data_IF_459890254557
#
_entry.id   IF_459890254557
#
_cell.length_a   1.000
_cell.length_b   1.000
_cell.length_c   1.000
_cell.angle_alpha   90.00
_cell.angle_beta   90.00
_cell.angle_gamma   90.00
#
_symmetry.space_group_name_H-M   'P 1'
#
loop_
_entity.id
_entity.type
_entity.pdbx_description
1 polymer ?
#
# COMPACT_ATOMS: atom_id res chain seq x y z
N UNK A 1 -5.03 15.53 9.14
CA UNK A 1 -4.91 14.49 8.33
C UNK A 1 -3.63 13.77 8.60
N UNK A 2 -3.51 12.00 8.82
CA UNK A 2 -2.32 11.93 9.08
C UNK A 2 -2.00 10.86 8.40
N UNK A 3 -0.81 10.88 7.71
CA UNK A 3 -0.28 9.67 6.99
C UNK A 3 0.88 8.52 7.26
N UNK A 4 0.56 7.61 7.05
CA UNK A 4 1.95 6.70 7.54
C UNK A 4 1.81 5.58 5.88
N UNK A 5 3.39 5.11 5.90
CA UNK A 5 3.11 4.27 4.92
C UNK A 5 4.49 3.06 5.53
N UNK A 6 4.48 2.04 5.27
CA UNK A 6 5.14 0.75 5.92
C UNK A 6 5.63 0.13 4.38
N UNK A 7 6.69 -0.95 4.68
CA UNK A 7 7.00 -2.19 3.66
C UNK A 7 6.85 -3.63 4.45
N UNK A 8 6.72 -4.41 4.38
CA UNK A 8 6.45 -5.62 4.81
C UNK A 8 6.81 -6.79 3.76
N UNK A 9 6.77 -8.29 4.48
CA UNK A 9 7.21 -9.12 3.51
C UNK A 9 5.91 -10.06 3.71
N UNK A 10 5.53 -10.78 2.85
CA UNK A 10 4.42 -11.79 2.61
C UNK A 10 4.58 -13.01 3.14
N UNK A 11 4.60 -14.07 4.36
CA UNK A 11 4.28 -15.59 4.60
C UNK A 11 4.48 -15.70 3.32
N UNK A 12 4.89 -17.21 3.05
CA UNK A 12 4.92 -17.84 1.87
C UNK A 12 3.91 -18.56 1.69
N UNK A 13 2.91 -18.66 1.94
CA UNK A 13 1.19 -19.26 1.87
C UNK A 13 0.34 -18.17 1.03
N UNK A 14 0.79 -16.87 1.10
CA UNK A 14 -0.54 -15.70 0.99
C UNK A 14 -0.70 -16.36 -0.47
N UNK A 15 -1.73 -15.93 -1.04
CA UNK A 15 -2.66 -16.47 -2.28
C UNK A 15 -3.46 -15.16 -2.62
N UNK A 16 -3.94 -15.16 -3.53
CA UNK A 16 -4.91 -14.04 -4.12
C UNK A 16 -6.02 -14.59 -3.63
N UNK A 17 -6.42 -15.08 -3.05
CA UNK A 17 -7.84 -15.18 -2.46
C UNK A 17 -7.58 -14.70 -1.00
N UNK A 18 -6.82 -14.89 -0.71
CA UNK A 18 -6.33 -14.71 1.14
C UNK A 18 -6.29 -13.06 1.00
N UNK A 19 -4.89 -12.19 0.03
CA UNK A 19 -5.14 -11.19 -0.23
C UNK A 19 -6.92 -10.39 -0.52
N UNK A 20 -7.38 -11.17 -1.38
CA UNK A 20 -8.60 -10.66 -1.21
C UNK A 20 -9.73 -10.56 -0.54
N UNK A 21 -9.42 -11.74 0.61
CA UNK A 21 -10.32 -11.28 1.77
C UNK A 21 -9.85 -10.71 2.49
N UNK A 22 -8.92 -10.28 2.73
CA UNK A 22 -7.93 -9.16 3.37
C UNK A 22 -8.35 -8.15 2.99
N UNK A 23 -8.47 -7.45 1.76
CA UNK A 23 -8.85 -6.14 1.17
C UNK A 23 -10.01 -6.25 1.59
N UNK A 24 -11.51 -7.19 1.45
CA UNK A 24 -12.09 -6.85 1.59
C UNK A 24 -12.94 -6.44 3.25
N UNK A 25 -12.44 -7.17 3.82
CA UNK A 25 -12.21 -6.44 5.13
C UNK A 25 -11.77 -5.59 5.69
N UNK A 26 -10.58 -5.23 5.03
CA UNK A 26 -9.78 -4.15 5.55
C UNK A 26 -10.80 -2.80 4.98
N UNK A 27 -11.48 -2.83 3.74
CA UNK A 27 -12.23 -1.63 3.40
C UNK A 27 -13.52 -1.70 4.10
N UNK A 28 -14.05 -2.19 4.76
CA UNK A 28 -15.18 -2.26 5.43
C UNK A 28 -14.67 -1.11 6.40
N UNK A 29 -13.70 -2.33 7.08
CA UNK A 29 -13.30 -1.66 8.24
C UNK A 29 -12.86 -0.18 7.95
N UNK A 30 -11.99 -0.01 7.01
CA UNK A 30 -11.64 1.50 6.89
C UNK A 30 -12.58 2.55 6.74
N UNK A 31 -13.73 2.00 5.76
CA UNK A 31 -14.74 3.10 5.72
C UNK A 31 -15.35 3.34 6.66
N UNK A 32 -15.89 2.63 7.88
CA UNK A 32 -16.24 2.92 9.21
C UNK A 32 -15.42 3.88 9.86
N UNK A 33 -14.04 3.67 10.00
CA UNK A 33 -13.32 4.47 10.83
C UNK A 33 -12.33 6.09 9.94
N UNK A 34 -12.71 5.48 8.46
CA UNK A 34 -12.65 7.06 8.09
C UNK A 34 -11.27 6.93 7.39
N UNK A 35 -10.73 5.77 7.24
CA UNK A 35 -9.30 5.52 6.32
C UNK A 35 -9.51 4.93 4.67
N UNK A 36 -8.46 6.14 4.54
CA UNK A 36 -7.96 5.69 2.66
C UNK A 36 -6.71 5.37 2.52
N UNK A 37 -6.26 5.26 1.37
CA UNK A 37 -4.62 4.26 0.96
C UNK A 37 -4.70 4.00 0.09
N UNK A 38 -3.72 3.28 -0.09
CA UNK A 38 -3.05 2.05 -1.05
C UNK A 38 -1.96 0.72 -1.04
N UNK A 39 -2.49 0.23 -1.87
CA UNK A 39 -1.56 -0.87 -1.22
C UNK A 39 -0.97 -1.75 -2.16
N UNK A 40 -0.28 -1.96 -2.71
CA UNK A 40 0.74 -2.79 -3.53
C UNK A 40 1.34 -3.67 -3.31
N UNK A 41 1.60 -4.50 -3.91
CA UNK A 41 1.93 -6.18 -3.58
C UNK A 41 2.42 -6.82 -4.96
N UNK A 42 3.42 -6.95 -4.55
CA UNK A 42 4.88 -7.25 -5.72
C UNK A 42 5.88 -8.56 -5.10
N UNK A 43 6.12 -9.39 -6.03
CA UNK A 43 6.67 -10.58 -5.19
C UNK A 43 6.98 -10.45 -3.92
N UNK A 44 6.06 -11.00 -3.21
CA UNK A 44 5.67 -11.54 -1.99
C UNK A 44 6.17 -10.27 -1.45
N UNK A 45 6.36 -9.00 -1.56
CA UNK A 45 5.92 -8.29 -0.53
C UNK A 45 5.11 -6.92 -0.88
N UNK A 46 4.79 -6.26 0.37
CA UNK A 46 3.74 -5.46 0.58
C UNK A 46 4.44 -3.69 0.88
N UNK A 47 3.76 -3.00 -0.07
CA UNK A 47 3.99 -1.53 0.17
C UNK A 47 2.49 -0.62 0.57
N UNK A 48 2.30 -0.19 1.42
CA UNK A 48 0.85 0.74 2.08
C UNK A 48 1.21 1.96 2.57
N UNK A 49 0.37 2.71 2.23
CA UNK A 49 0.37 3.98 2.85
C UNK A 49 -1.51 4.10 3.15
N UNK A 50 -1.34 4.37 4.40
CA UNK A 50 -2.93 4.97 5.12
C UNK A 50 -3.23 6.14 5.69
N UNK A 51 -3.93 6.10 5.55
CA UNK A 51 -4.57 8.34 5.95
C UNK A 51 -5.39 8.23 6.53
N UNK A 52 -6.12 9.09 7.31
CA UNK A 52 -6.79 9.04 8.35
C UNK A 52 -6.68 9.77 9.45
N UNK A 53 -7.34 10.12 10.67
CA UNK A 53 -7.68 10.50 12.10
C UNK A 53 -6.34 9.60 12.60
N UNK A 54 -5.31 10.52 13.00
CA UNK A 54 -3.78 9.97 13.72
C UNK A 54 -4.15 9.24 14.61
N UNK A 55 -5.19 9.18 15.49
CA UNK A 55 -5.31 8.18 16.45
C UNK A 55 -5.45 6.45 15.45
N UNK A 56 -6.45 6.60 15.15
CA UNK A 56 -7.02 5.65 13.81
C UNK A 56 -5.95 5.20 12.88
N UNK A 57 -4.90 5.59 12.56
CA UNK A 57 -3.83 5.56 11.57
C UNK A 57 -2.78 4.62 12.78
N UNK A 58 -2.85 5.43 13.49
CA UNK A 58 -1.43 4.71 15.09
C UNK A 58 -1.96 3.23 14.87
N UNK A 59 -3.43 3.21 15.58
CA UNK A 59 -4.03 1.69 16.41
C UNK A 59 -4.36 0.96 15.16
N UNK A 60 -4.24 1.38 13.82
CA UNK A 60 -3.97 0.58 12.85
C UNK A 60 -2.98 0.01 12.28
N UNK A 61 -1.95 1.01 12.51
CA UNK A 61 -0.67 0.10 12.06
C UNK A 61 -0.21 -0.96 12.79
N UNK A 62 -0.14 -0.60 14.43
CA UNK A 62 0.06 -1.72 15.00
C UNK A 62 -1.13 -3.24 15.34
N UNK A 63 -2.14 -2.95 14.81
CA UNK A 63 -2.82 -4.40 14.42
C UNK A 63 -2.54 -4.73 12.91
N UNK A 64 -2.08 -4.01 11.99
CA UNK A 64 -1.32 -4.64 10.82
C UNK A 64 0.10 -5.15 11.35
N UNK A 65 0.72 -4.60 12.33
CA UNK A 65 2.34 -5.27 12.55
C UNK A 65 2.16 -6.49 13.68
N UNK A 66 0.53 -6.83 14.16
CA UNK A 66 0.68 -8.09 14.49
C UNK A 66 -0.02 -9.16 13.63
N UNK A 67 -0.38 -9.38 12.81
CA UNK A 67 -0.98 -10.00 11.20
C UNK A 67 0.40 -10.64 11.31
N UNK A 68 -0.06 -12.11 11.43
CA UNK A 68 1.03 -13.11 11.39
C UNK A 68 0.74 -13.36 10.14
N UNK A 69 -0.08 -12.58 8.77
CA UNK A 69 0.20 -12.92 7.17
C UNK A 69 1.26 -12.24 6.37
N UNK A 70 1.99 -11.61 7.07
CA UNK A 70 3.09 -10.83 7.33
C UNK A 70 4.13 -10.84 7.90
N UNK A 71 5.44 -10.05 7.24
CA UNK A 71 6.37 -10.02 8.56
C UNK A 71 7.35 -8.86 8.50
N UNK A 72 8.35 -8.80 9.47
CA UNK A 72 9.42 -7.92 8.86
C UNK A 72 8.61 -5.82 8.68
N UNK A 73 7.64 -5.99 8.83
CA UNK A 73 6.82 -4.80 8.94
C UNK A 73 8.05 -3.27 9.42
N UNK A 74 8.02 -2.91 8.17
CA UNK A 74 9.13 -1.77 8.47
C UNK A 74 7.91 -0.11 7.94
N UNK A 75 8.04 0.33 9.47
CA UNK A 75 7.73 1.54 9.08
C UNK A 75 8.82 3.05 8.17
N UNK A 76 8.17 2.98 7.18
CA UNK A 76 8.67 3.92 5.98
C UNK A 76 9.00 5.21 6.37
N UNK A 77 7.76 6.24 6.53
CA UNK A 77 7.25 7.49 6.82
C UNK A 77 6.28 7.48 7.39
N UNK A 78 5.86 8.44 8.16
CA UNK A 78 4.81 9.17 8.87
C UNK A 78 4.59 10.59 9.07
N UNK A 79 3.38 11.57 8.95
CA UNK A 79 3.34 12.67 9.49
C UNK A 79 1.88 13.35 9.30
N UNK A 80 1.84 14.35 9.07
CA UNK A 80 0.56 15.14 9.07
C UNK A 80 0.36 15.55 7.32
N UNK A 81 -0.77 15.50 7.12
CA UNK A 81 -1.12 16.46 5.47
C UNK A 81 -2.23 17.15 5.67
N UNK A 82 -2.07 17.80 5.09
CA UNK A 82 -3.84 19.33 4.83
C UNK A 82 -5.00 18.51 4.38
N UNK A 83 -4.77 17.18 3.46
CA UNK A 83 -5.88 16.64 3.25
C UNK A 83 -5.59 15.32 2.76
N UNK A 84 -6.70 14.14 1.78
CA UNK A 84 -6.61 12.95 1.74
C UNK A 84 -5.64 12.95 0.07
N UNK A 85 -4.83 12.19 -0.06
CA UNK A 85 -4.58 11.64 -2.00
C UNK A 85 -5.37 10.71 -2.30
N UNK A 86 -5.95 10.18 -1.60
CA UNK A 86 -7.01 8.83 -2.09
C UNK A 86 -8.19 9.01 -1.36
N UNK A 87 -8.83 10.16 -1.19
CA UNK A 87 -10.33 10.13 -1.02
C UNK A 87 -11.15 8.98 -1.41
N UNK A 88 -10.90 9.22 -2.54
CA UNK A 88 -12.20 7.87 -2.94
C UNK A 88 -11.64 6.28 -2.64
N UNK A 89 -10.75 6.25 -1.92
CA UNK A 89 -10.19 4.72 -2.04
C UNK A 89 -9.94 4.64 -0.80
N UNK A 90 -10.95 3.44 -0.15
CA UNK A 90 -11.26 2.79 1.21
C UNK A 90 -10.15 1.88 1.20
N UNK A 91 -9.32 1.44 0.00
CA UNK A 91 -8.12 0.88 -0.25
C UNK A 91 -7.61 0.68 -1.58
N UNK A 92 -7.31 1.00 -2.22
CA UNK A 92 -6.68 0.65 -3.55
C UNK A 92 -5.69 -0.42 -3.62
N UNK A 93 -5.70 -0.95 -4.95
CA UNK A 93 -5.06 -2.72 -4.70
C UNK A 93 -4.34 -2.96 -6.05
N UNK A 94 -3.31 -2.45 -5.75
CA UNK A 94 -1.94 -2.89 -7.33
C UNK A 94 -1.53 -4.00 -7.07
N UNK A 95 -1.38 -5.13 -8.22
CA UNK A 95 -0.70 -6.35 -8.47
C UNK A 95 -0.21 -6.82 -9.22
N UNK A 96 1.22 -6.96 -9.75
CA UNK A 96 1.01 -7.98 -11.13
C UNK A 96 0.11 -9.04 -11.13
N UNK A 97 -0.40 -9.94 -12.12
CA UNK A 97 -0.95 -10.81 -12.32
C UNK A 97 -0.51 -11.85 -12.54
N UNK A 98 -0.25 -12.86 -11.71
CA UNK A 98 0.53 -14.59 -11.78
C UNK A 98 0.20 -14.66 -13.18
N UNK A 99 -0.77 -14.89 -13.16
CA UNK A 99 -1.73 -15.86 -14.46
C UNK A 99 -0.99 -15.51 -16.14
N UNK A 100 -0.66 -13.74 -15.93
CA UNK A 100 -0.54 -13.35 -17.37
C UNK A 100 1.25 -12.62 -17.28
N UNK A 101 1.83 -13.59 -17.08
CA UNK A 101 3.32 -13.17 -16.74
C UNK A 101 4.05 -13.00 -17.87
N UNK A 102 3.51 -12.07 -18.96
CA UNK A 102 3.89 -11.80 -20.19
C UNK A 102 4.74 -10.25 -19.84
N UNK A 103 5.84 -10.23 -20.32
CA UNK A 103 6.52 -8.87 -20.40
C UNK A 103 5.39 -7.54 -20.60
N UNK A 104 4.57 -7.71 -21.37
CA UNK A 104 3.18 -6.69 -21.67
C UNK A 104 2.54 -6.57 -20.32
N UNK A 105 2.22 -6.92 -19.36
CA UNK A 105 1.50 -6.64 -18.08
C UNK A 105 2.42 -5.87 -16.95
N UNK A 106 3.58 -6.61 -16.97
CA UNK A 106 4.21 -6.31 -15.94
C UNK A 106 4.82 -4.66 -16.66
N UNK A 107 4.66 -4.57 -18.18
CA UNK A 107 5.21 -2.79 -18.49
C UNK A 107 3.45 -2.08 -17.90
N UNK A 108 2.48 -2.19 -18.15
CA UNK A 108 1.27 -2.17 -17.65
C UNK A 108 0.64 -1.60 -16.60
N UNK A 109 1.53 -2.79 -15.34
CA UNK A 109 1.28 -2.18 -13.88
C UNK A 109 2.62 -1.31 -13.51
N UNK A 110 3.45 -0.96 -14.38
CA UNK A 110 4.33 -0.05 -13.88
C UNK A 110 3.92 1.14 -14.36
N UNK A 111 3.56 1.23 -15.53
CA UNK A 111 2.84 2.32 -16.38
C UNK A 111 1.74 3.16 -15.37
N UNK A 112 0.81 2.03 -14.74
CA UNK A 112 -0.38 2.23 -14.48
C UNK A 112 0.39 3.21 -12.95
N UNK A 113 1.13 2.75 -12.06
CA UNK A 113 1.93 3.07 -11.13
C UNK A 113 2.31 4.25 -11.28
N UNK A 114 3.19 4.46 -12.33
CA UNK A 114 4.10 5.41 -12.99
C UNK A 114 3.17 6.99 -12.63
N UNK A 115 1.81 6.60 -13.52
CA UNK A 115 1.01 7.84 -13.72
C UNK A 115 -0.03 8.02 -12.01
N UNK A 116 -0.30 7.23 -11.60
CA UNK A 116 -1.02 7.16 -10.27
C UNK A 116 0.14 8.37 -9.69
N UNK A 117 1.61 7.99 -9.74
CA UNK A 117 2.32 8.41 -8.33
C UNK A 117 2.71 9.77 -9.24
N UNK A 118 2.93 10.46 -10.51
CA UNK A 118 3.27 12.02 -11.13
C UNK A 118 1.48 12.58 -10.89
N UNK A 119 -0.23 11.69 -10.78
CA UNK A 119 -1.06 12.66 -10.37
C UNK A 119 -0.82 13.36 -8.41
N UNK A 120 -0.50 11.95 -7.94
CA UNK A 120 -0.37 12.62 -6.43
C UNK A 120 1.22 12.74 -6.02
N UNK A 121 2.06 13.13 -7.00
CA UNK A 121 3.37 13.83 -6.84
C UNK A 121 3.10 15.00 -6.01
N UNK A 122 4.32 15.46 -5.19
CA UNK A 122 4.00 16.59 -4.52
C UNK A 122 3.47 17.52 -3.83
N UNK A 123 2.62 16.25 -2.80
CA UNK A 123 1.89 17.03 -1.93
C UNK A 123 2.27 16.42 -0.54
N UNK A 124 3.08 15.51 -0.47
CA UNK A 124 4.05 15.25 0.76
C UNK A 124 4.76 14.57 0.84
N UNK A 125 5.54 14.76 2.00
CA UNK A 125 6.88 13.56 2.02
C UNK A 125 6.55 11.96 2.65
N UNK A 126 5.69 12.14 2.86
CA UNK A 126 4.93 10.60 3.38
C UNK A 126 4.57 9.94 1.76
N UNK A 127 4.05 10.47 1.20
CA UNK A 127 3.42 10.24 -0.38
C UNK A 127 4.88 10.33 -1.31
N UNK A 128 5.37 11.07 -1.43
CA UNK A 128 6.30 10.92 -2.40
C UNK A 128 7.78 9.18 -1.55
N UNK A 129 7.78 9.54 -0.44
CA UNK A 129 8.21 8.02 0.03
C UNK A 129 8.00 6.99 -0.29
N UNK A 130 6.54 6.67 -0.12
CA UNK A 130 5.81 5.60 -0.45
C UNK A 130 5.80 5.34 -2.27
N UNK A 131 6.16 6.38 -2.99
CA UNK A 131 5.75 6.28 -4.50
C UNK A 131 7.29 5.84 -4.96
N UNK A 132 8.19 6.41 -4.29
CA UNK A 132 9.53 6.21 -4.07
C UNK A 132 10.19 4.67 -3.69
N UNK A 133 9.83 3.94 -2.74
CA UNK A 133 9.84 2.71 -2.23
C UNK A 133 9.09 1.71 -3.34
N UNK A 134 7.83 2.15 -3.69
CA UNK A 134 6.85 1.78 -4.63
C UNK A 134 7.67 1.10 -6.19
N UNK A 135 7.99 2.45 -6.52
CA UNK A 135 9.40 1.99 -8.09
C UNK A 135 10.20 1.24 -7.34
N UNK A 136 11.22 1.20 -5.88
CA UNK A 136 12.66 0.65 -5.77
C UNK A 136 11.98 -0.70 -5.69
N UNK A 137 10.78 -0.94 -5.11
CA UNK A 137 10.24 -2.67 -5.47
C UNK A 137 10.09 -3.21 -6.51
N UNK A 138 9.60 -2.42 -7.33
CA UNK A 138 9.44 -2.74 -8.80
C UNK A 138 10.65 -3.20 -9.94
N UNK A 139 11.49 -2.02 -9.76
CA UNK A 139 12.73 -2.44 -10.43
C UNK A 139 14.11 -3.28 -9.17
N UNK A 140 13.16 -4.10 -8.42
CA UNK A 140 14.13 -5.42 -7.80
C UNK A 140 15.43 -4.53 -6.84
N UNK A 141 14.86 -3.07 -6.19
CA UNK A 141 15.68 -2.38 -5.31
C UNK A 141 16.31 -2.37 -4.19
N UNK A 142 14.51 -2.50 -3.95
CA UNK A 142 14.19 -2.70 -2.12
C UNK A 142 13.77 -3.81 -1.93
N UNK A 143 14.53 -4.64 -1.67
CA UNK A 143 14.33 -6.63 -1.11
C UNK A 143 15.23 -6.53 -0.27
#
# INVERSE_FOLDING_TARGET
MYQLSYFSKATQDISEEVISGILTTSRERNKAIGVTGCLVFHKFSFIQIIEGEKNHIKSLFEDIRRDKRHSDVTLLWEGKNNGRNFSDWNMAYFTESKERSGSGEMRNFERNLFLLSELSAGSTSVLNMFWISVRKLISGELI
#
